data_IF_575920838339
#
_entry.id   IF_575920838339
#
_cell.length_a   1.000
_cell.length_b   1.000
_cell.length_c   1.000
_cell.angle_alpha   90.00
_cell.angle_beta   90.00
_cell.angle_gamma   90.00
#
_symmetry.space_group_name_H-M   'P 1'
#
loop_
_entity.id
_entity.type
_entity.pdbx_description
1 polymer ?
#
# COMPACT_ATOMS: atom_id res chain seq x y z
N UNK A 1 -40.36 4.64 29.35
CA UNK A 1 -39.79 5.83 28.51
C UNK A 1 -38.43 6.02 28.06
N UNK A 2 -37.94 6.10 26.93
CA UNK A 2 -36.80 6.14 26.63
C UNK A 2 -35.75 7.18 26.68
N UNK A 3 -34.74 7.44 27.13
CA UNK A 3 -33.68 8.47 27.57
C UNK A 3 -33.66 9.16 26.31
N UNK A 4 -32.65 10.06 26.27
CA UNK A 4 -31.78 10.98 25.55
C UNK A 4 -30.99 10.27 24.95
N UNK A 5 -30.41 9.42 25.53
CA UNK A 5 -29.05 8.52 25.28
C UNK A 5 -29.76 6.94 23.92
N UNK A 6 -30.91 6.58 24.13
CA UNK A 6 -31.05 5.85 23.46
C UNK A 6 -32.15 6.80 21.93
N UNK A 7 -32.84 8.01 21.89
CA UNK A 7 -33.03 8.47 21.13
C UNK A 7 -31.86 8.93 19.64
N UNK A 8 -30.19 9.42 20.77
CA UNK A 8 -29.72 9.66 19.78
C UNK A 8 -28.78 8.62 19.19
N UNK A 9 -28.65 7.21 20.01
CA UNK A 9 -28.22 5.94 19.15
C UNK A 9 -29.62 5.70 18.33
N UNK A 10 -30.37 5.69 18.60
CA UNK A 10 -31.66 5.11 17.06
C UNK A 10 -30.89 6.40 16.18
N UNK A 11 -31.18 7.63 16.35
CA UNK A 11 -31.00 8.23 15.08
C UNK A 11 -29.45 8.44 14.36
N UNK A 12 -28.54 7.99 14.88
CA UNK A 12 -27.16 7.53 14.51
C UNK A 12 -27.03 6.40 13.85
N UNK A 13 -27.93 5.35 14.54
CA UNK A 13 -28.16 4.24 13.77
C UNK A 13 -29.00 4.09 12.52
N UNK A 14 -29.72 4.99 12.01
CA UNK A 14 -30.35 4.93 11.06
C UNK A 14 -29.86 5.40 10.01
N UNK A 15 -29.37 6.95 10.12
CA UNK A 15 -27.99 7.36 9.12
C UNK A 15 -27.05 6.68 8.93
N UNK A 16 -26.67 5.80 9.75
CA UNK A 16 -25.27 5.39 9.23
C UNK A 16 -26.06 3.67 7.98
N UNK A 17 -26.91 3.40 8.80
CA UNK A 17 -27.40 2.30 7.31
C UNK A 17 -27.93 2.99 6.48
N UNK A 18 -28.69 4.18 6.24
CA UNK A 18 -28.27 4.85 4.75
C UNK A 18 -27.32 4.81 4.39
N UNK A 19 -26.40 5.05 4.75
CA UNK A 19 -25.11 5.74 4.31
C UNK A 19 -24.48 4.35 3.92
N UNK A 20 -24.41 3.69 5.10
CA UNK A 20 -23.86 2.11 4.27
C UNK A 20 -24.70 1.48 2.88
N UNK A 21 -25.96 2.12 2.82
CA UNK A 21 -26.63 1.41 1.26
C UNK A 21 -26.35 2.23 0.20
N UNK A 22 -25.77 3.27 0.42
CA UNK A 22 -25.05 4.01 -0.62
C UNK A 22 -23.77 3.86 -1.39
N UNK A 23 -23.00 3.35 -0.35
CA UNK A 23 -21.78 2.95 -0.71
C UNK A 23 -21.72 1.31 -1.39
N UNK A 24 -22.72 0.91 -0.86
CA UNK A 24 -22.89 -0.23 -1.18
C UNK A 24 -23.78 -0.60 -2.74
N UNK A 25 -24.09 0.60 -2.84
CA UNK A 25 -24.98 0.44 -4.45
C UNK A 25 -24.09 -0.25 -5.41
N UNK A 26 -24.62 -0.13 -6.71
CA UNK A 26 -23.85 -0.47 -7.66
C UNK A 26 -23.81 1.06 -8.56
N UNK A 27 -22.50 1.28 -9.07
CA UNK A 27 -21.50 2.30 -9.77
C UNK A 27 -21.19 2.86 -8.88
N UNK A 28 -21.65 3.12 -7.45
CA UNK A 28 -21.15 3.94 -6.82
C UNK A 28 -19.43 4.32 -6.68
N UNK A 29 -18.59 3.40 -6.52
CA UNK A 29 -17.00 4.06 -6.71
C UNK A 29 -16.58 3.99 -8.13
N UNK A 30 -17.62 3.90 -9.35
CA UNK A 30 -17.27 3.61 -10.71
C UNK A 30 -17.22 5.51 -10.89
N UNK A 31 -18.54 5.59 -10.06
CA UNK A 31 -18.54 7.08 -10.82
C UNK A 31 -18.29 8.24 -10.23
N UNK A 32 -17.30 7.90 -8.81
CA UNK A 32 -16.69 8.75 -8.14
C UNK A 32 -15.46 9.67 -8.67
N UNK A 33 -15.31 10.80 -9.25
CA UNK A 33 -14.74 12.09 -9.34
C UNK A 33 -13.48 11.98 -8.95
N UNK A 34 -12.35 11.69 -9.78
CA UNK A 34 -10.63 11.95 -8.75
C UNK A 34 -10.36 13.26 -8.26
N UNK A 35 -9.98 13.21 -7.33
CA UNK A 35 -9.61 14.34 -6.60
C UNK A 35 -8.49 15.47 -7.52
N UNK A 36 -8.75 16.77 -7.94
CA UNK A 36 -8.51 17.57 -8.77
C UNK A 36 -6.72 17.47 -8.63
N UNK A 37 -6.21 17.00 -9.41
CA UNK A 37 -4.43 16.83 -9.67
C UNK A 37 -3.99 15.12 -9.41
N UNK A 38 -5.08 14.64 -8.82
CA UNK A 38 -4.65 13.04 -8.22
C UNK A 38 -4.41 12.65 -9.48
N UNK A 39 -4.82 12.35 -10.60
CA UNK A 39 -4.26 11.34 -12.16
C UNK A 39 -2.94 12.24 -12.17
N UNK A 40 -2.60 13.24 -12.49
CA UNK A 40 -1.62 13.68 -13.06
C UNK A 40 -0.29 13.51 -12.17
N UNK A 41 -0.61 13.96 -10.82
CA UNK A 41 0.48 13.68 -9.80
C UNK A 41 0.42 11.89 -10.23
N UNK A 42 0.11 11.03 -10.14
CA UNK A 42 0.32 9.38 -10.18
C UNK A 42 0.82 9.07 -11.41
N UNK A 43 0.72 9.65 -12.48
CA UNK A 43 0.84 9.81 -13.60
C UNK A 43 2.51 10.24 -13.67
N UNK A 44 2.73 11.35 -13.38
CA UNK A 44 4.16 12.12 -13.35
C UNK A 44 4.94 10.97 -12.39
N UNK A 45 4.34 10.69 -11.21
CA UNK A 45 5.18 10.06 -10.33
C UNK A 45 5.70 8.51 -11.00
N UNK A 46 4.63 7.98 -11.78
CA UNK A 46 4.89 6.60 -12.52
C UNK A 46 5.90 7.17 -13.50
N UNK A 47 6.27 7.92 -14.02
CA UNK A 47 7.44 8.22 -14.89
C UNK A 47 8.84 8.53 -14.29
N UNK A 48 8.90 8.48 -13.02
CA UNK A 48 9.69 8.81 -12.47
C UNK A 48 10.78 8.02 -12.43
N UNK A 49 12.07 8.43 -13.09
CA UNK A 49 13.43 7.33 -12.66
C UNK A 49 13.44 6.51 -11.58
N UNK A 50 13.39 4.62 -11.44
CA UNK A 50 13.63 4.00 -10.38
C UNK A 50 12.30 4.65 -9.31
N UNK A 51 11.14 4.66 -9.67
CA UNK A 51 10.06 4.63 -8.65
C UNK A 51 8.93 3.77 -9.54
N UNK A 52 8.67 3.06 -8.47
CA UNK A 52 7.55 2.36 -8.80
C UNK A 52 6.30 2.32 -8.04
N UNK A 53 5.45 2.53 -8.71
CA UNK A 53 3.76 3.34 -8.27
C UNK A 53 2.98 2.10 -8.18
N UNK A 54 2.51 2.01 -6.65
CA UNK A 54 0.90 1.17 -7.01
C UNK A 54 -0.23 1.76 -6.28
N UNK A 55 -1.41 1.57 -6.66
CA UNK A 55 -2.49 1.72 -5.87
C UNK A 55 -2.61 0.80 -5.18
N UNK A 56 -2.86 0.59 -3.87
CA UNK A 56 -2.92 -0.12 -2.50
C UNK A 56 -4.42 0.46 -2.01
N UNK A 57 -5.26 -0.38 -2.12
CA UNK A 57 -7.10 0.22 -1.74
C UNK A 57 -7.44 -1.11 -0.88
N UNK A 58 -8.45 -0.74 -0.30
CA UNK A 58 -9.29 -1.46 0.56
C UNK A 58 -10.47 -1.69 -0.03
N UNK A 59 -11.33 -3.04 -0.74
CA UNK A 59 -12.37 -3.03 -0.72
C UNK A 59 -13.28 -2.90 0.78
N UNK A 60 -14.63 -2.78 0.67
CA UNK A 60 -15.44 -2.58 1.59
C UNK A 60 -15.91 -4.11 1.68
N UNK A 61 -16.47 -4.45 2.91
CA UNK A 61 -16.80 -5.65 3.07
C UNK A 61 -17.95 -6.74 2.35
N UNK A 62 -19.21 -5.93 1.98
CA UNK A 62 -20.21 -5.96 0.77
C UNK A 62 -19.15 -5.92 -0.74
N UNK A 63 -18.49 -6.68 -0.83
CA UNK A 63 -18.07 -7.01 -1.97
C UNK A 63 -18.53 -7.15 -3.36
N UNK A 64 -19.51 -7.17 -3.17
CA UNK A 64 -20.52 -7.48 -4.96
C UNK A 64 -20.30 -6.33 -6.00
N UNK A 65 -20.27 -5.12 -6.25
CA UNK A 65 -19.63 -4.25 -6.82
C UNK A 65 -18.13 -3.71 -6.33
N UNK A 66 -17.95 -3.34 -5.42
CA UNK A 66 -16.51 -2.91 -4.70
C UNK A 66 -15.59 -2.92 -5.67
N UNK A 67 -14.50 -4.40 -5.70
CA UNK A 67 -13.40 -4.52 -6.43
C UNK A 67 -13.33 -4.38 -8.13
N UNK A 68 -14.47 -4.87 -8.55
CA UNK A 68 -15.05 -4.99 -10.51
C UNK A 68 -14.59 -3.32 -10.28
N UNK A 69 -15.42 -2.15 -9.45
CA UNK A 69 -15.86 -0.87 -9.91
C UNK A 69 -14.46 -0.15 -9.91
N UNK A 70 -13.64 -0.57 -8.51
CA UNK A 70 -12.37 -0.22 -8.36
C UNK A 70 -10.97 0.07 -9.55
N UNK A 71 -11.13 -1.04 -10.18
CA UNK A 71 -9.90 -1.80 -11.22
C UNK A 71 -10.75 -1.04 -12.38
N UNK A 72 -12.21 -0.68 -13.13
CA UNK A 72 -12.92 -0.30 -13.96
C UNK A 72 -12.73 1.53 -13.85
N UNK A 73 -12.51 1.74 -12.59
CA UNK A 73 -12.16 2.86 -12.18
C UNK A 73 -10.74 3.52 -12.94
N UNK A 74 -9.56 2.81 -12.42
CA UNK A 74 -8.60 2.72 -12.55
C UNK A 74 -7.99 2.72 -14.07
N UNK A 75 -8.64 1.72 -14.88
CA UNK A 75 -8.69 1.48 -16.03
C UNK A 75 -9.33 2.80 -16.93
N UNK A 76 -10.15 3.63 -16.69
CA UNK A 76 -10.83 4.67 -16.99
C UNK A 76 -10.32 5.69 -16.72
N UNK A 77 -9.67 6.17 -15.67
CA UNK A 77 -8.93 7.42 -15.25
C UNK A 77 -7.49 7.29 -15.32
N UNK A 78 -6.74 6.03 -15.27
CA UNK A 78 -5.21 6.01 -15.19
C UNK A 78 -4.94 5.49 -16.52
N UNK A 79 -5.59 4.08 -16.99
CA UNK A 79 -5.52 3.63 -18.43
C UNK A 79 -5.36 1.91 -17.99
N UNK A 80 -5.42 1.13 -19.03
CA UNK A 80 -5.20 -0.14 -18.80
C UNK A 80 -3.51 -0.77 -18.53
N UNK A 81 -2.71 -0.34 -18.44
CA UNK A 81 -1.57 -0.68 -17.87
C UNK A 81 -1.24 -0.27 -16.79
N UNK A 82 -1.90 0.69 -15.85
CA UNK A 82 -2.08 0.53 -14.29
C UNK A 82 -2.71 0.17 -13.59
N UNK A 83 -3.77 -1.15 -14.42
CA UNK A 83 -4.18 -2.23 -13.75
C UNK A 83 -3.45 -3.39 -12.91
N UNK A 84 -2.22 -3.09 -13.38
CA UNK A 84 -1.17 -4.48 -12.91
C UNK A 84 -0.40 -3.97 -12.00
N UNK A 85 -0.86 -2.82 -11.57
CA UNK A 85 -0.14 -1.79 -10.09
C UNK A 85 -1.52 -1.84 -8.77
N UNK A 86 -2.44 -2.79 -9.34
CA UNK A 86 -3.66 -2.64 -8.32
C UNK A 86 -3.24 -3.73 -7.53
N UNK A 87 -3.20 -3.15 -5.63
CA UNK A 87 -2.99 -3.93 -5.21
C UNK A 87 -4.23 -3.23 -4.63
N UNK A 88 -5.35 -4.96 -4.26
CA UNK A 88 -6.83 -5.05 -3.33
C UNK A 88 -6.50 -5.84 -1.93
N UNK A 89 -6.03 -4.97 -0.81
CA UNK A 89 -5.62 -5.42 0.39
C UNK A 89 -7.00 -4.90 1.56
N UNK A 90 -7.43 -5.62 2.62
CA UNK A 90 -7.89 -4.77 3.51
C UNK A 90 -6.77 -4.46 4.82
N UNK A 91 -5.44 -5.08 4.91
CA UNK A 91 -4.70 -5.06 5.70
C UNK A 91 -3.30 -4.33 4.49
N UNK A 92 -3.47 -3.23 4.71
CA UNK A 92 -2.14 -2.77 3.94
C UNK A 92 -1.18 -2.29 4.77
N UNK A 93 -0.88 -2.97 5.79
CA UNK A 93 0.51 -3.37 7.27
C UNK A 93 1.38 -4.26 6.27
N UNK A 94 1.06 -5.04 5.84
CA UNK A 94 1.69 -6.67 4.88
C UNK A 94 1.96 -5.84 3.31
N UNK A 95 1.60 -5.23 2.77
CA UNK A 95 2.15 -4.42 1.99
C UNK A 95 3.34 -4.12 2.11
N UNK A 96 4.67 -4.13 1.91
CA UNK A 96 6.16 -3.61 1.95
C UNK A 96 5.99 -2.43 0.67
N UNK A 97 6.40 -1.02 1.18
CA UNK A 97 6.96 -0.08 0.16
C UNK A 97 7.62 0.96 1.14
N UNK A 98 8.26 1.76 -0.11
CA UNK A 98 8.81 3.16 0.97
C UNK A 98 8.20 3.98 1.30
N UNK A 99 6.97 4.12 0.76
CA UNK A 99 5.76 5.25 1.45
C UNK A 99 4.45 5.14 1.44
N UNK A 100 3.54 5.46 2.05
CA UNK A 100 2.31 4.99 2.04
C UNK A 100 1.58 6.32 2.06
N UNK A 101 0.95 6.82 1.02
CA UNK A 101 -0.08 7.80 0.58
C UNK A 101 -1.88 7.52 0.89
N UNK A 102 -1.88 8.00 1.95
CA UNK A 102 -3.10 7.26 2.69
C UNK A 102 -4.24 8.52 3.46
N UNK A 103 -5.48 8.52 3.15
CA UNK A 103 -6.17 9.39 3.80
C UNK A 103 -6.83 9.31 5.29
N UNK A 104 -6.39 7.62 5.61
CA UNK A 104 -6.82 7.47 7.19
C UNK A 104 -5.11 7.61 7.94
N UNK A 105 -5.64 8.51 8.85
CA UNK A 105 -4.45 8.73 10.24
C UNK A 105 -3.95 7.98 10.94
N UNK A 106 -4.69 6.51 11.17
CA UNK A 106 -3.94 5.09 11.74
C UNK A 106 -4.56 3.86 11.27
N UNK A 107 -3.40 3.75 10.45
CA UNK A 107 -2.96 2.07 9.53
C UNK A 107 -2.33 1.45 10.34
N UNK A 108 -3.36 0.27 10.85
CA UNK A 108 -3.33 -0.79 11.76
C UNK A 108 -3.24 -1.90 11.05
N UNK A 109 -2.96 -3.10 11.52
CA UNK A 109 -2.82 -4.69 10.89
C UNK A 109 -2.38 -5.50 11.68
N UNK A 110 -2.05 -6.59 11.08
CA UNK A 110 -1.23 -7.90 11.81
C UNK A 110 0.63 -7.22 11.58
N UNK A 111 0.96 -6.84 10.88
CA UNK A 111 2.04 -6.11 11.21
C UNK A 111 2.62 -4.56 11.42
N UNK A 112 2.92 -4.88 13.17
CA UNK A 112 2.82 -3.44 13.46
C UNK A 112 4.08 -2.55 13.10
N UNK A 113 3.92 -1.65 12.55
CA UNK A 113 5.09 -0.22 11.96
C UNK A 113 5.13 -0.33 10.91
N UNK A 114 4.72 -0.02 9.71
CA UNK A 114 5.48 1.03 8.85
C UNK A 114 4.79 2.56 9.14
N UNK A 115 4.96 3.13 10.69
CA UNK A 115 5.45 4.64 10.71
C UNK A 115 6.85 4.75 10.34
N UNK A 116 6.49 6.34 9.73
CA UNK A 116 8.51 7.10 9.96
C UNK A 116 9.17 6.50 11.03
N UNK A 117 10.22 5.74 10.93
CA UNK A 117 11.03 5.31 11.38
C UNK A 117 11.29 6.28 12.45
N UNK A 118 11.55 6.54 13.19
CA UNK A 118 12.55 7.61 14.59
C UNK A 118 14.18 7.48 13.70
N UNK A 119 14.05 8.38 13.23
CA UNK A 119 15.69 8.05 12.37
C UNK A 119 16.24 8.31 13.68
N UNK A 120 17.60 7.55 14.12
CA UNK A 120 17.88 7.60 15.07
C UNK A 120 19.00 8.71 15.14
N UNK A 121 19.00 9.78 15.24
CA UNK A 121 20.21 10.46 15.27
C UNK A 121 21.35 9.86 15.45
N UNK A 122 22.09 9.63 14.77
CA UNK A 122 23.43 8.79 15.31
C UNK A 122 23.13 7.20 15.48
N UNK A 123 22.80 6.33 15.19
CA UNK A 123 23.14 4.59 15.19
C UNK A 123 23.48 3.96 14.12
N UNK A 124 24.84 3.59 13.58
CA UNK A 124 25.21 2.04 13.17
C UNK A 124 24.83 1.31 13.41
N UNK A 125 23.94 0.29 12.95
CA UNK A 125 23.65 -0.84 13.86
C UNK A 125 22.94 -1.87 12.48
N UNK A 126 23.91 -2.89 12.48
CA UNK A 126 23.44 -4.10 11.76
C UNK A 126 22.29 -4.80 12.06
N UNK A 127 21.51 -5.26 11.13
CA UNK A 127 20.48 -5.72 11.21
C UNK A 127 20.70 -7.47 10.93
N UNK A 128 21.00 -7.97 11.32
CA UNK A 128 21.47 -9.46 11.29
C UNK A 128 19.88 -10.09 10.44
N UNK A 129 20.00 -10.93 9.35
CA UNK A 129 18.92 -11.85 9.44
C UNK A 129 19.21 -13.46 9.93
N UNK A 130 17.99 -14.61 9.80
CA UNK A 130 18.50 -15.32 10.09
C UNK A 130 18.73 -16.36 9.27
N UNK A 131 19.83 -17.32 9.99
CA UNK A 131 20.15 -18.47 9.24
C UNK A 131 19.07 -19.40 9.16
N UNK A 132 19.10 -19.92 7.71
CA UNK A 132 18.84 -20.97 7.19
C UNK A 132 18.03 -21.58 5.86
N UNK A 133 18.78 -21.96 4.95
CA UNK A 133 18.69 -22.47 3.67
C UNK A 133 19.82 -22.69 2.51
N UNK A 134 20.64 -23.95 3.18
CA UNK A 134 21.25 -24.81 1.88
C UNK A 134 20.75 -24.83 0.51
N UNK A 135 21.08 -24.03 -0.58
CA UNK A 135 20.96 -24.91 -1.79
C UNK A 135 22.39 -24.66 -2.36
N UNK A 136 22.44 -25.37 -3.24
CA UNK A 136 23.92 -25.69 -3.15
C UNK A 136 23.79 -24.91 -5.16
N UNK A 137 25.32 -24.20 -5.71
CA UNK A 137 25.47 -24.34 -6.64
C UNK A 137 26.45 -24.92 -7.30
N UNK A 138 26.76 -25.95 -8.19
CA UNK A 138 27.51 -26.47 -9.31
C UNK A 138 28.67 -24.91 -9.36
N UNK A 139 30.27 -25.76 -9.77
CA UNK A 139 31.32 -24.88 -9.89
C UNK A 139 31.28 -24.39 -11.36
N UNK A 140 31.70 -22.91 -11.37
CA UNK A 140 32.69 -22.22 -12.47
C UNK A 140 34.07 -22.91 -12.29
N UNK A 141 34.91 -22.69 -13.56
CA UNK A 141 36.11 -23.01 -14.11
C UNK A 141 36.88 -21.99 -13.23
N UNK A 142 38.66 -23.03 -13.40
CA UNK A 142 39.58 -22.64 -12.83
C UNK A 142 40.35 -21.24 -13.10
N UNK A 143 40.98 -20.41 -12.23
CA UNK A 143 41.76 -19.64 -12.60
C UNK A 143 41.59 -18.61 -11.25
N UNK A 144 41.63 -18.40 -10.15
CA UNK A 144 42.12 -17.42 -9.36
C UNK A 144 42.92 -17.52 -7.98
N UNK A 145 44.05 -16.65 -8.01
CA UNK A 145 45.35 -16.88 -7.00
C UNK A 145 44.72 -16.74 -5.62
N UNK A 146 45.32 -16.95 -4.46
CA UNK A 146 44.53 -16.65 -3.04
C UNK A 146 45.03 -16.06 -2.49
N UNK A 147 44.31 -14.07 -2.26
CA UNK A 147 44.48 -13.34 -2.03
C UNK A 147 43.73 -13.48 -0.17
N UNK A 148 44.89 -12.70 0.35
CA UNK A 148 44.82 -12.49 1.62
C UNK A 148 43.68 -12.57 2.54
N UNK A 149 43.05 -13.11 3.16
CA UNK A 149 41.50 -13.52 3.84
C UNK A 149 41.50 -11.83 4.83
N UNK A 150 40.93 -10.58 4.39
CA UNK A 150 40.06 -10.41 4.94
C UNK A 150 38.54 -9.96 4.34
N UNK A 151 37.91 -11.01 4.52
CA UNK A 151 36.75 -11.67 3.75
C UNK A 151 35.36 -10.77 4.11
N UNK A 152 35.15 -8.96 3.55
CA UNK A 152 34.25 -9.13 2.79
C UNK A 152 33.52 -8.66 1.67
N UNK A 153 33.01 -9.12 0.74
CA UNK A 153 32.73 -7.95 -0.51
C UNK A 153 32.10 -7.04 -0.26
N UNK A 154 33.16 -5.56 -0.73
CA UNK A 154 32.43 -4.55 -0.74
C UNK A 154 30.98 -4.37 -1.46
N UNK A 155 29.77 -4.79 -1.21
CA UNK A 155 28.51 -3.87 -2.01
C UNK A 155 28.76 -2.61 -2.06
N UNK A 156 29.14 -2.17 -3.47
CA UNK A 156 28.90 -0.19 -3.73
C UNK A 156 27.14 -0.73 -3.71
N UNK A 157 26.72 -0.11 -2.92
CA UNK A 157 25.29 0.36 -3.17
C UNK A 157 25.48 1.63 -4.30
N UNK A 158 25.61 1.52 -5.43
CA UNK A 158 25.53 2.74 -6.41
C UNK A 158 24.82 1.81 -7.31
N UNK A 159 23.47 2.34 -6.96
CA UNK A 159 22.20 2.36 -7.83
C UNK A 159 21.51 3.57 -7.11
N UNK A 160 20.78 4.47 -8.19
CA UNK A 160 19.99 5.37 -7.53
C UNK A 160 19.06 4.35 -6.91
N UNK A 161 18.44 5.33 -5.77
CA UNK A 161 17.00 4.34 -4.78
C UNK A 161 16.18 4.29 -5.18
N UNK A 162 15.91 2.93 -5.40
CA UNK A 162 14.57 2.57 -6.20
C UNK A 162 13.70 2.68 -5.27
N UNK A 163 12.53 3.18 -5.06
CA UNK A 163 11.28 3.74 -4.34
C UNK A 163 10.40 3.55 -5.15
N UNK A 164 9.33 2.52 -4.03
CA UNK A 164 7.73 1.95 -4.02
C UNK A 164 7.27 2.81 -3.17
N UNK A 165 6.39 3.34 -3.96
CA UNK A 165 5.13 4.18 -3.32
C UNK A 165 3.50 3.47 -2.99
N UNK A 166 3.05 3.59 -2.54
CA UNK A 166 1.35 3.11 -2.59
C UNK A 166 0.77 4.31 -2.47
N UNK A 167 0.00 4.60 -3.45
CA UNK A 167 -1.24 5.34 -3.35
C UNK A 167 -2.64 4.76 -2.81
N UNK A 168 -3.33 5.17 -1.59
CA UNK A 168 -4.54 4.92 -1.95
C UNK A 168 -5.86 6.00 -2.28
N UNK A 169 -6.47 5.68 -3.56
CA UNK A 169 -7.56 6.48 -3.47
C UNK A 169 -8.24 6.91 -3.04
N UNK A 170 -9.02 7.94 -2.32
CA UNK A 170 -9.76 7.95 -1.00
C UNK A 170 -11.30 7.91 -1.10
N UNK A 171 -11.33 6.43 -2.01
CA UNK A 171 -12.80 6.05 -2.19
C UNK A 171 -13.04 5.78 -1.12
N UNK A 172 -14.12 6.92 0.20
CA UNK A 172 -14.42 6.68 0.83
C UNK A 172 -15.81 5.68 1.11
N UNK A 173 -15.72 4.73 1.54
CA UNK A 173 -16.69 4.40 2.91
C UNK A 173 -16.58 4.70 4.03
N UNK A 174 -17.53 4.64 4.66
CA UNK A 174 -17.58 4.60 6.23
C UNK A 174 -16.93 4.06 6.57
N UNK A 175 -17.10 2.94 6.76
CA UNK A 175 -16.14 1.83 7.51
C UNK A 175 -15.04 1.57 8.24
N UNK A 176 -15.06 1.97 9.18
CA UNK A 176 -13.76 1.87 9.67
C UNK A 176 -13.95 0.35 9.81
N UNK A 177 -12.22 0.36 9.37
CA UNK A 177 -11.82 -1.70 9.37
C UNK A 177 -12.19 -2.17 10.81
#
# INVERSE_FOLDING_TARGET
MGTAGDVLAVVQTDSSEKAISIWESENFFFDLEPLPGAVEAVKQMANLENTDVFICTSPIKRYKYCPYEKYAWVEKHLGPDFLEQVVLTRDKTVVSADLLIDDRPDITGKWPGQGPSPTPAGSTYSSQPATIGTCRCSPPAAGCSPGRTTGRPFWTASGPAEGTVLWAPPWRSGSRG
#
